data_IF_672697306261
#
_entry.id   IF_672697306261
#
_cell.length_a   1.000
_cell.length_b   1.000
_cell.length_c   1.000
_cell.angle_alpha   90.00
_cell.angle_beta   90.00
_cell.angle_gamma   90.00
#
_symmetry.space_group_name_H-M   'P 1'
#
loop_
_entity.id
_entity.type
_entity.pdbx_description
1 polymer ?
#
# COMPACT_ATOMS: atom_id res chain seq x y z
N UNK A 1 36.80 -53.02 -20.72
CA UNK A 1 36.59 -51.89 -20.62
C UNK A 1 34.98 -51.71 -19.93
N UNK A 2 34.52 -50.77 -19.20
CA UNK A 2 33.61 -49.55 -18.87
C UNK A 2 32.54 -50.96 -17.51
N UNK A 3 32.93 -50.06 -16.34
CA UNK A 3 31.40 -49.82 -15.80
C UNK A 3 31.59 -49.06 -14.32
N UNK A 4 31.34 -47.34 -14.70
CA UNK A 4 31.69 -46.32 -13.85
C UNK A 4 30.97 -45.25 -14.13
N UNK A 5 29.87 -45.33 -14.74
CA UNK A 5 29.02 -44.09 -14.99
C UNK A 5 27.42 -44.06 -14.11
N UNK A 6 27.11 -44.82 -13.36
CA UNK A 6 25.09 -44.60 -13.42
C UNK A 6 25.40 -44.11 -11.50
N UNK A 7 26.18 -43.29 -10.53
CA UNK A 7 26.50 -43.01 -9.68
C UNK A 7 26.72 -41.29 -9.58
N UNK A 8 26.67 -40.33 -11.14
CA UNK A 8 26.64 -38.87 -10.79
C UNK A 8 25.09 -38.58 -11.02
N UNK A 9 24.38 -39.44 -11.47
CA UNK A 9 22.68 -38.47 -11.47
C UNK A 9 22.11 -38.57 -10.00
N UNK A 10 22.42 -39.85 -9.70
CA UNK A 10 21.58 -40.23 -7.83
C UNK A 10 22.37 -39.20 -7.01
N UNK A 11 23.25 -39.02 -6.77
CA UNK A 11 24.34 -37.78 -6.07
C UNK A 11 23.97 -36.07 -6.51
N UNK A 12 23.29 -36.15 -7.78
CA UNK A 12 23.05 -34.58 -7.80
C UNK A 12 21.34 -34.56 -7.89
N UNK A 13 20.65 -35.80 -7.42
CA UNK A 13 18.91 -35.67 -7.10
C UNK A 13 19.28 -35.39 -6.03
N UNK A 14 19.87 -36.09 -5.14
CA UNK A 14 20.12 -35.73 -3.20
C UNK A 14 20.60 -34.70 -2.82
N UNK A 15 21.82 -34.06 -3.79
CA UNK A 15 21.78 -32.65 -3.61
C UNK A 15 20.96 -31.14 -3.39
N UNK A 16 20.30 -31.84 -4.66
CA UNK A 16 19.20 -31.03 -4.97
C UNK A 16 17.79 -31.42 -4.05
N UNK A 17 17.63 -32.30 -3.14
CA UNK A 17 16.69 -32.63 -2.01
C UNK A 17 17.23 -32.00 -1.08
N UNK A 18 18.74 -32.55 -0.71
CA UNK A 18 19.20 -32.08 1.02
C UNK A 18 19.57 -30.74 1.03
N UNK A 19 19.74 -29.74 -0.39
CA UNK A 19 19.69 -28.16 -0.52
C UNK A 19 18.32 -27.71 0.14
N UNK A 20 17.25 -28.09 -0.10
CA UNK A 20 16.04 -27.56 0.31
C UNK A 20 15.80 -28.38 1.29
N UNK A 21 16.54 -28.82 2.47
CA UNK A 21 16.62 -29.17 4.00
C UNK A 21 17.06 -28.58 4.96
N UNK A 22 17.24 -27.72 4.79
CA UNK A 22 17.87 -26.71 5.23
C UNK A 22 17.61 -25.19 5.10
N UNK A 23 16.27 -25.23 4.82
CA UNK A 23 16.17 -23.57 4.39
C UNK A 23 15.29 -23.55 5.49
N UNK A 24 15.28 -22.60 6.28
CA UNK A 24 14.42 -22.28 7.51
C UNK A 24 13.06 -22.99 7.76
N UNK A 25 13.47 -23.86 9.01
CA UNK A 25 12.26 -24.94 9.88
C UNK A 25 10.94 -24.60 8.64
N UNK A 26 10.43 -25.62 8.76
CA UNK A 26 8.62 -25.86 7.69
C UNK A 26 7.84 -25.79 8.76
N UNK A 27 7.76 -24.01 8.57
CA UNK A 27 6.12 -23.55 9.09
C UNK A 27 5.31 -23.61 8.01
N UNK A 28 4.99 -24.63 8.04
CA UNK A 28 3.86 -24.98 7.20
C UNK A 28 2.31 -24.31 7.66
N UNK A 29 2.17 -22.63 6.95
CA UNK A 29 1.15 -21.49 7.72
C UNK A 29 -0.06 -22.42 7.82
N UNK A 30 -0.58 -22.35 8.84
CA UNK A 30 -2.01 -22.56 9.70
C UNK A 30 -2.82 -21.94 8.37
N UNK A 31 -4.00 -23.18 8.69
CA UNK A 31 -5.35 -22.19 7.28
C UNK A 31 -5.60 -20.84 7.63
N UNK A 32 -5.65 -20.45 9.34
CA UNK A 32 -5.82 -19.09 9.43
C UNK A 32 -5.04 -17.96 9.33
N UNK A 33 -4.07 -18.61 9.04
CA UNK A 33 -2.83 -17.48 8.57
C UNK A 33 -2.76 -17.37 6.94
N UNK A 34 -3.30 -18.33 6.51
CA UNK A 34 -3.04 -18.40 4.87
C UNK A 34 -4.56 -17.88 4.68
N UNK A 35 -5.95 -17.27 5.28
CA UNK A 35 -7.07 -16.67 4.97
C UNK A 35 -6.50 -15.52 5.01
N UNK A 36 -5.69 -15.08 6.67
CA UNK A 36 -5.48 -13.66 7.08
C UNK A 36 -4.55 -13.16 5.62
N UNK A 37 -3.49 -14.09 5.24
CA UNK A 37 -2.47 -13.43 4.17
C UNK A 37 -3.73 -13.33 2.94
N UNK A 38 -4.47 -14.03 2.56
CA UNK A 38 -5.48 -13.94 1.61
C UNK A 38 -6.30 -12.45 1.35
N UNK A 39 -6.96 -12.19 2.56
CA UNK A 39 -7.48 -11.56 2.72
C UNK A 39 -6.85 -9.85 2.43
N UNK A 40 -5.23 -9.61 3.18
CA UNK A 40 -4.39 -8.65 3.15
C UNK A 40 -4.06 -8.27 1.48
N UNK A 41 -4.22 -9.34 0.72
CA UNK A 41 -3.37 -9.58 -0.42
C UNK A 41 -4.99 -9.26 -1.05
N UNK A 42 -6.07 -9.36 -0.83
CA UNK A 42 -7.24 -9.30 -1.66
C UNK A 42 -6.84 -7.64 -1.72
N UNK A 43 -7.34 -7.09 -0.11
CA UNK A 43 -7.46 -5.41 0.01
C UNK A 43 -6.02 -4.65 -0.47
N UNK A 44 -4.94 -5.15 -0.55
CA UNK A 44 -3.86 -4.59 -1.43
C UNK A 44 -3.82 -4.23 -2.74
N UNK A 45 -4.57 -5.16 -3.31
CA UNK A 45 -4.29 -5.55 -4.62
C UNK A 45 -5.59 -4.98 -5.47
N UNK A 46 -6.87 -4.50 -4.43
CA UNK A 46 -7.50 -3.10 -5.06
C UNK A 46 -7.01 -2.16 -4.35
N UNK A 47 -6.20 -1.92 -3.62
CA UNK A 47 -5.46 -0.18 -3.89
C UNK A 47 -4.50 0.20 -4.98
N UNK A 48 -4.00 -1.55 -5.32
CA UNK A 48 -3.12 -1.17 -6.62
C UNK A 48 -3.84 -0.85 -7.59
N UNK A 49 -5.00 -1.69 -7.97
CA UNK A 49 -6.08 -1.47 -9.02
C UNK A 49 -6.49 -0.29 -8.82
N UNK A 50 -6.86 0.71 -7.87
CA UNK A 50 -7.22 1.96 -7.77
C UNK A 50 -6.33 2.82 -8.10
N UNK A 51 -5.06 2.77 -7.74
CA UNK A 51 -3.61 3.34 -8.00
C UNK A 51 -3.74 3.48 -9.73
N UNK A 52 -3.27 2.29 -10.41
CA UNK A 52 -3.37 2.13 -11.66
C UNK A 52 -4.46 3.15 -12.44
N UNK A 53 -5.77 2.67 -11.99
CA UNK A 53 -7.23 3.63 -12.46
C UNK A 53 -7.32 4.91 -12.62
N UNK A 54 -6.70 5.00 -11.12
CA UNK A 54 -6.25 6.76 -10.67
C UNK A 54 -4.66 7.49 -12.00
N UNK A 55 -4.05 6.51 -12.21
CA UNK A 55 -3.08 6.84 -13.41
C UNK A 55 -2.05 6.94 -12.51
N UNK A 56 -1.54 7.02 -11.39
CA UNK A 56 -0.89 6.72 -10.36
C UNK A 56 0.56 5.74 -10.57
N UNK A 57 0.12 4.41 -10.91
CA UNK A 57 0.97 3.66 -11.78
C UNK A 57 0.64 3.45 -13.39
N UNK A 58 1.59 3.02 -14.26
CA UNK A 58 1.62 2.71 -15.54
C UNK A 58 0.92 1.60 -15.79
N UNK A 59 1.26 0.80 -15.16
CA UNK A 59 0.90 -0.86 -14.64
C UNK A 59 0.08 -1.66 -14.19
N UNK A 60 -0.92 -2.50 -14.65
CA UNK A 60 -1.64 -3.71 -13.89
C UNK A 60 -0.82 -4.14 -12.39
N UNK A 61 -1.29 -4.47 -11.97
CA UNK A 61 -0.49 -5.30 -10.61
C UNK A 61 -0.91 -6.31 -10.94
N UNK A 62 -0.23 -7.09 -12.27
CA UNK A 62 -0.27 -8.62 -11.81
C UNK A 62 0.41 -9.36 -11.35
N UNK A 63 1.45 -9.08 -10.52
CA UNK A 63 2.35 -9.75 -9.53
C UNK A 63 1.54 -10.19 -8.18
N UNK A 64 0.74 -9.03 -7.37
CA UNK A 64 0.01 -9.07 -6.50
C UNK A 64 -1.67 -10.13 -7.00
N UNK A 65 -1.63 -10.11 -8.11
CA UNK A 65 -3.18 -10.44 -8.47
C UNK A 65 -3.14 -12.04 -9.14
N UNK A 66 -1.55 -12.18 -9.49
CA UNK A 66 -1.32 -13.79 -9.24
C UNK A 66 -1.33 -14.81 -8.19
N UNK A 67 -0.34 -13.85 -7.23
CA UNK A 67 -0.38 -14.48 -5.77
C UNK A 67 -1.90 -14.80 -5.74
N UNK A 68 -2.71 -13.98 -5.31
CA UNK A 68 -4.34 -13.92 -5.12
C UNK A 68 -4.74 -14.86 -5.52
N UNK A 69 -4.80 -15.25 -6.92
CA UNK A 69 -5.21 -16.45 -7.86
C UNK A 69 -4.72 -17.49 -6.80
N UNK A 70 -3.39 -17.75 -7.19
CA UNK A 70 -3.21 -19.26 -6.54
C UNK A 70 -3.32 -19.36 -5.06
N UNK A 71 -3.44 -18.60 -4.35
CA UNK A 71 -3.66 -18.34 -2.76
C UNK A 71 -5.47 -19.10 -2.86
N UNK A 72 -6.10 -18.11 -3.37
CA UNK A 72 -7.74 -18.62 -3.81
C UNK A 72 -7.87 -19.78 -4.58
N UNK A 73 -7.12 -20.48 -5.47
CA UNK A 73 -6.96 -21.88 -6.33
C UNK A 73 -6.79 -22.89 -5.11
N UNK A 74 -5.61 -22.59 -4.38
CA UNK A 74 -5.05 -23.66 -3.36
C UNK A 74 -5.95 -23.79 -2.31
N UNK A 75 -6.61 -22.94 -1.37
CA UNK A 75 -7.51 -22.71 -0.34
C UNK A 75 -9.05 -23.35 -0.97
N UNK A 76 -9.19 -23.19 -2.44
CA UNK A 76 -10.51 -23.90 -2.66
C UNK A 76 -10.45 -25.63 -2.95
N UNK A 77 -9.10 -25.79 -3.38
CA UNK A 77 -8.53 -26.82 -3.52
C UNK A 77 -8.75 -28.23 -2.41
N UNK A 78 -8.19 -27.33 -0.92
CA UNK A 78 -8.50 -27.89 0.12
C UNK A 78 -9.13 -28.20 0.92
N UNK A 79 -9.50 -29.62 1.36
CA UNK A 79 -10.70 -30.33 2.30
C UNK A 79 -9.89 -30.63 3.18
N UNK A 80 -9.61 -30.18 3.98
CA UNK A 80 -9.06 -30.20 5.38
C UNK A 80 -9.12 -28.67 5.91
N UNK A 81 -10.03 -27.87 5.40
CA UNK A 81 -10.39 -26.38 5.76
C UNK A 81 -11.94 -27.04 6.83
N UNK A 82 -11.43 -26.50 7.87
CA UNK A 82 -13.33 -26.72 8.99
C UNK A 82 -13.69 -25.75 8.19
N UNK A 83 -14.98 -25.57 8.88
CA UNK A 83 -16.37 -25.19 8.14
C UNK A 83 -15.92 -23.67 8.54
N UNK A 84 -15.38 -23.13 9.94
CA UNK A 84 -15.37 -22.13 10.02
C UNK A 84 -14.21 -21.43 8.67
N UNK A 85 -13.48 -22.12 8.83
CA UNK A 85 -12.53 -21.23 7.80
C UNK A 85 -13.08 -21.70 6.48
N UNK A 86 -13.91 -22.55 5.97
CA UNK A 86 -14.49 -22.44 4.30
C UNK A 86 -15.68 -21.13 4.16
N UNK A 87 -16.02 -20.93 5.46
CA UNK A 87 -17.45 -19.98 5.25
C UNK A 87 -16.53 -18.61 4.98
N UNK A 88 -15.19 -18.27 5.88
CA UNK A 88 -14.62 -16.73 5.67
C UNK A 88 -13.72 -17.18 3.97
N UNK A 89 -13.03 -18.42 3.77
CA UNK A 89 -12.87 -18.38 2.50
C UNK A 89 -13.82 -17.85 1.58
N UNK A 90 -15.27 -18.89 1.34
CA UNK A 90 -16.07 -18.40 0.65
C UNK A 90 -16.19 -17.00 0.45
N UNK A 91 -16.63 -16.45 1.72
CA UNK A 91 -16.79 -14.76 1.53
C UNK A 91 -15.54 -14.14 0.89
N UNK A 92 -14.21 -13.94 1.05
CA UNK A 92 -12.77 -13.50 0.42
C UNK A 92 -13.60 -14.23 -1.00
N UNK A 93 -13.63 -15.37 -1.50
CA UNK A 93 -13.27 -15.57 -3.08
C UNK A 93 -14.38 -14.60 -3.53
N UNK A 94 -15.44 -14.71 -2.87
CA UNK A 94 -17.27 -13.56 -3.40
C UNK A 94 -16.41 -12.43 -3.68
N UNK A 95 -15.68 -11.79 -2.66
CA UNK A 95 -15.57 -10.35 -2.62
C UNK A 95 -14.32 -9.98 -3.68
N UNK A 96 -13.37 -11.16 -4.09
CA UNK A 96 -12.42 -11.31 -5.13
C UNK A 96 -13.23 -11.17 -6.40
N UNK A 97 -14.23 -11.87 -6.49
CA UNK A 97 -15.19 -12.31 -7.62
C UNK A 97 -15.38 -10.75 -7.84
N UNK A 98 -16.22 -10.59 -6.91
CA UNK A 98 -16.29 -8.65 -7.22
C UNK A 98 -15.76 -7.78 -7.72
N UNK A 99 -14.66 -7.79 -7.16
CA UNK A 99 -13.41 -7.29 -7.66
C UNK A 99 -13.25 -7.16 -8.72
N UNK A 100 -12.78 -8.47 -9.29
CA UNK A 100 -12.24 -8.84 -10.25
C UNK A 100 -13.23 -8.62 -12.03
N UNK A 101 -14.51 -8.30 -11.88
CA UNK A 101 -15.33 -8.85 -12.67
C UNK A 101 -15.35 -7.37 -12.78
N UNK A 102 -15.77 -5.91 -11.63
CA UNK A 102 -15.63 -4.31 -11.22
C UNK A 102 -14.36 -4.06 -12.47
N UNK A 103 -12.92 -4.69 -11.90
CA UNK A 103 -11.66 -4.11 -13.19
C UNK A 103 -12.00 -4.63 -14.05
N UNK A 104 -12.54 -6.00 -14.67
CA UNK A 104 -12.88 -6.19 -15.89
C UNK A 104 -13.52 -5.66 -16.67
N UNK A 105 -14.55 -4.94 -16.00
CA UNK A 105 -15.35 -3.87 -16.91
C UNK A 105 -14.45 -2.45 -17.14
N UNK A 106 -14.14 -1.86 -16.11
CA UNK A 106 -13.29 -0.40 -16.20
C UNK A 106 -11.99 -0.54 -17.08
N UNK A 107 -11.25 -2.09 -17.00
CA UNK A 107 -10.08 -1.69 -18.13
C UNK A 107 -10.81 -2.00 -19.54
N UNK A 108 -12.11 -2.94 -19.82
CA UNK A 108 -12.43 -3.02 -21.09
C UNK A 108 -13.67 -1.58 -21.56
N UNK A 109 -14.37 -0.69 -20.76
CA UNK A 109 -14.49 0.61 -20.84
C UNK A 109 -13.27 1.25 -21.25
N UNK A 110 -12.08 1.31 -20.52
CA UNK A 110 -10.75 2.09 -20.91
C UNK A 110 -10.52 2.01 -22.82
N UNK A 111 -10.41 0.68 -22.71
CA UNK A 111 -10.05 0.28 -24.59
C UNK A 111 -11.35 0.60 -25.05
N UNK A 112 -12.42 0.93 -24.70
CA UNK A 112 -13.36 1.14 -25.44
C UNK A 112 -13.69 2.56 -25.80
N UNK A 113 -12.94 3.38 -25.49
CA UNK A 113 -13.14 4.70 -25.12
C UNK A 113 -13.97 5.50 -24.32
N UNK A 114 -14.90 4.49 -23.36
CA UNK A 114 -16.23 4.88 -23.10
C UNK A 114 -16.09 5.52 -21.65
N UNK A 115 -14.71 5.59 -21.21
CA UNK A 115 -14.82 6.31 -19.56
C UNK A 115 -14.32 7.43 -20.03
N UNK A 116 -14.90 8.61 -20.24
CA UNK A 116 -14.92 9.69 -20.45
C UNK A 116 -15.29 10.55 -19.34
N UNK A 117 -15.81 9.05 -18.17
CA UNK A 117 -15.53 10.05 -16.61
C UNK A 117 -13.94 9.72 -16.51
N UNK A 118 -13.40 8.76 -16.70
CA UNK A 118 -12.65 7.98 -15.74
C UNK A 118 -11.63 9.43 -16.41
N UNK A 119 -11.23 9.71 -17.60
CA UNK A 119 -10.55 10.78 -18.41
C UNK A 119 -10.68 11.88 -17.62
N UNK A 120 -12.03 12.28 -17.56
CA UNK A 120 -12.46 13.72 -16.66
C UNK A 120 -12.51 13.22 -15.31
N UNK A 121 -12.63 12.66 -14.79
CA UNK A 121 -11.56 12.21 -13.11
C UNK A 121 -10.13 12.50 -12.95
N UNK A 122 -9.89 11.94 -13.99
CA UNK A 122 -8.07 12.07 -13.58
C UNK A 122 -7.51 13.62 -14.66
N UNK A 123 -8.34 13.74 -15.43
CA UNK A 123 -7.91 15.75 -15.77
C UNK A 123 -8.32 16.11 -13.86
N UNK A 124 -9.35 15.77 -13.67
CA UNK A 124 -9.57 17.37 -12.70
C UNK A 124 -9.21 16.83 -11.31
N UNK A 125 -8.37 15.38 -11.56
CA UNK A 125 -7.54 15.04 -10.14
C UNK A 125 -5.74 16.03 -10.79
N UNK A 126 -5.76 15.59 -11.53
CA UNK A 126 -4.20 16.44 -12.16
C UNK A 126 -4.54 17.96 -11.96
N UNK A 127 -5.46 18.57 -12.52
CA UNK A 127 -6.36 19.84 -12.09
C UNK A 127 -6.11 20.47 -10.44
N UNK A 128 -6.64 19.05 -9.90
CA UNK A 128 -6.45 19.21 -8.25
C UNK A 128 -5.35 19.61 -7.69
N UNK A 129 -4.37 18.68 -8.47
CA UNK A 129 -3.16 18.49 -7.81
C UNK A 129 -1.97 19.45 -8.59
N UNK A 130 -2.01 20.04 -9.69
CA UNK A 130 -1.52 21.17 -9.74
C UNK A 130 -2.01 22.49 -9.57
N UNK A 131 -3.28 22.93 -9.16
CA UNK A 131 -3.96 23.54 -8.23
C UNK A 131 -3.74 23.45 -6.92
N UNK A 132 -2.77 22.78 -6.48
CA UNK A 132 -1.98 22.31 -4.68
C UNK A 132 -1.40 23.49 -5.12
N UNK A 133 -1.37 24.75 -4.09
CA UNK A 133 -0.10 25.80 -3.74
C UNK A 133 0.32 25.22 -2.41
N UNK A 134 1.65 25.20 -2.34
CA UNK A 134 2.52 25.10 -1.35
C UNK A 134 2.43 25.53 -0.37
N UNK A 135 2.35 25.17 0.88
CA UNK A 135 1.46 25.96 1.97
C UNK A 135 2.79 26.04 3.38
N UNK A 136 2.78 26.95 3.74
CA UNK A 136 3.78 26.83 4.98
C UNK A 136 3.32 27.40 6.07
N UNK A 137 3.46 27.04 7.91
CA UNK A 137 3.13 27.50 8.42
C UNK A 137 4.53 27.34 9.55
N UNK A 138 4.09 28.45 10.44
CA UNK A 138 5.04 28.44 11.37
C UNK A 138 4.67 28.54 12.55
N UNK A 139 5.02 27.67 13.49
CA UNK A 139 4.96 27.35 14.95
C UNK A 139 6.09 27.90 15.83
N UNK A 140 5.46 28.66 17.01
CA UNK A 140 6.63 28.61 18.14
C UNK A 140 6.52 27.98 19.31
N UNK A 141 5.15 26.98 19.06
CA UNK A 141 4.88 26.13 20.28
C UNK A 141 4.06 25.12 19.64
N UNK A 142 4.38 23.94 19.10
CA UNK A 142 3.50 23.10 18.50
C UNK A 142 2.69 22.13 19.45
N UNK A 143 2.15 22.18 21.12
CA UNK A 143 1.73 22.26 22.08
C UNK A 143 0.57 22.59 22.27
N UNK A 144 0.88 23.84 22.19
CA UNK A 144 -0.07 25.30 22.51
C UNK A 144 -0.90 25.43 21.24
N UNK A 145 -0.58 25.64 20.30
CA UNK A 145 -0.79 25.79 18.95
C UNK A 145 -1.76 25.17 18.19
N UNK A 146 -2.61 25.00 18.96
CA UNK A 146 -3.83 23.75 18.66
C UNK A 146 -4.30 23.58 17.32
N UNK A 147 -4.65 25.38 17.24
CA UNK A 147 -5.57 25.67 15.78
C UNK A 147 -4.23 25.53 14.29
N UNK A 148 -3.27 25.66 14.97
CA UNK A 148 -2.06 25.61 13.17
C UNK A 148 -1.89 24.12 13.18
N UNK A 149 -2.24 23.28 14.05
CA UNK A 149 -1.74 22.05 14.03
C UNK A 149 -3.39 21.55 13.00
N UNK A 150 -4.10 21.94 13.78
CA UNK A 150 -5.70 21.20 12.54
C UNK A 150 -5.55 22.12 11.80
N UNK A 151 -4.88 23.60 11.49
CA UNK A 151 -4.58 23.76 9.96
C UNK A 151 -3.93 22.88 8.86
N UNK A 152 -2.79 22.61 9.92
CA UNK A 152 -1.78 21.96 8.87
C UNK A 152 -1.81 20.30 8.75
N UNK A 153 -3.02 19.95 10.00
CA UNK A 153 -3.58 18.38 9.35
C UNK A 153 -4.73 18.41 8.39
N UNK A 154 -5.76 19.25 7.86
CA UNK A 154 -6.72 19.76 7.43
C UNK A 154 -6.18 19.97 5.91
N UNK A 155 -5.63 20.66 5.87
CA UNK A 155 -4.21 20.90 4.33
C UNK A 155 -3.35 19.88 4.15
N UNK A 156 -2.99 19.22 4.94
CA UNK A 156 -2.45 17.55 4.83
C UNK A 156 -3.17 16.39 4.04
N UNK A 157 -4.48 16.42 4.58
CA UNK A 157 -5.59 15.84 4.24
C UNK A 157 -6.20 16.11 3.08
N UNK A 158 -6.43 17.55 2.99
CA UNK A 158 -6.68 17.37 1.22
C UNK A 158 -5.73 17.60 0.37
N UNK A 159 -4.48 17.93 0.31
CA UNK A 159 -3.31 17.51 -0.13
C UNK A 159 -3.47 15.66 -0.53
N UNK A 160 -3.54 14.75 0.51
CA UNK A 160 -3.26 13.62 0.27
C UNK A 160 -4.67 13.40 -0.26
N UNK A 161 -6.06 13.18 -0.23
CA UNK A 161 -7.25 13.66 -1.27
C UNK A 161 -7.26 13.56 -2.44
N UNK A 162 -6.10 15.03 -2.87
CA UNK A 162 -5.72 15.38 -4.39
C UNK A 162 -4.80 14.29 -4.54
N UNK A 163 -3.84 13.61 -4.05
CA UNK A 163 -2.91 12.68 -4.36
C UNK A 163 -3.37 11.25 -4.52
N UNK A 164 -5.19 11.31 -4.32
CA UNK A 164 -5.48 9.87 -3.81
C UNK A 164 -4.74 8.90 -2.71
N UNK A 165 -3.69 9.32 -2.09
CA UNK A 165 -3.07 8.26 -1.01
C UNK A 165 -3.90 8.20 0.13
N UNK A 166 -4.03 7.22 0.73
CA UNK A 166 -4.58 6.72 1.92
C UNK A 166 -4.89 7.68 2.96
N UNK A 167 -6.38 7.72 3.63
CA UNK A 167 -6.61 8.51 4.97
C UNK A 167 -6.73 8.02 5.95
N UNK A 168 -7.01 6.75 5.97
CA UNK A 168 -7.91 6.20 6.87
C UNK A 168 -7.06 5.82 8.54
N UNK A 169 -5.77 5.59 8.17
CA UNK A 169 -5.03 5.67 9.37
C UNK A 169 -5.05 6.69 10.07
N UNK A 170 -5.14 8.37 9.57
CA UNK A 170 -4.53 8.99 9.88
C UNK A 170 -5.27 10.01 11.24
N UNK A 171 -5.30 9.95 12.43
CA UNK A 171 -6.13 10.75 13.40
C UNK A 171 -5.26 11.72 13.86
N UNK A 172 -6.25 13.10 14.18
CA UNK A 172 -5.58 14.21 14.59
C UNK A 172 -4.98 14.16 15.68
N UNK A 173 -5.26 13.09 17.00
CA UNK A 173 -4.72 13.33 18.20
C UNK A 173 -2.64 12.47 17.78
N UNK A 174 -2.76 11.72 16.68
CA UNK A 174 -1.77 10.72 16.53
C UNK A 174 -1.12 12.05 15.73
N UNK A 175 -1.30 12.93 15.08
CA UNK A 175 -0.91 13.85 14.34
C UNK A 175 -0.14 14.96 15.26
N UNK A 176 -1.28 15.23 16.02
CA UNK A 176 -0.61 16.56 17.13
C UNK A 176 0.53 15.83 17.83
N UNK A 177 0.71 14.79 18.14
CA UNK A 177 1.57 14.42 19.35
C UNK A 177 3.06 14.02 18.37
N UNK A 178 2.74 13.59 17.01
CA UNK A 178 4.15 13.63 16.02
C UNK A 178 4.75 15.06 15.62
N UNK A 179 3.58 16.08 15.86
CA UNK A 179 3.82 17.48 15.27
C UNK A 179 4.76 17.74 16.26
N UNK A 180 4.50 17.97 18.02
CA UNK A 180 5.14 18.97 18.72
C UNK A 180 6.32 17.93 19.20
N UNK A 181 6.44 15.64 18.87
CA UNK A 181 7.56 15.64 19.17
C UNK A 181 8.90 15.66 18.31
N UNK A 182 7.92 16.08 16.91
CA UNK A 182 9.40 16.60 15.66
C UNK A 182 9.58 18.12 16.17
N UNK A 183 8.62 19.02 16.05
CA UNK A 183 9.02 20.45 16.61
C UNK A 183 9.63 20.42 17.56
N UNK A 184 10.04 20.15 18.75
CA UNK A 184 10.75 19.91 19.70
C UNK A 184 12.32 19.26 19.54
N UNK A 185 12.26 18.14 18.88
CA UNK A 185 13.32 17.17 18.59
C UNK A 185 14.31 18.32 17.66
N UNK A 186 13.26 19.23 16.63
CA UNK A 186 13.83 20.36 15.64
C UNK A 186 14.60 21.44 15.93
N UNK A 187 13.75 21.58 17.49
CA UNK A 187 14.35 23.02 18.14
C UNK A 187 15.87 22.69 19.36
N UNK A 188 15.96 21.21 19.76
CA UNK A 188 16.77 21.08 20.66
C UNK A 188 18.08 21.03 19.58
N UNK A 189 17.84 20.35 18.26
CA UNK A 189 18.95 20.00 17.61
C UNK A 189 19.50 20.74 16.58
N UNK A 190 18.84 22.23 16.44
CA UNK A 190 19.06 23.01 15.69
C UNK A 190 19.42 24.39 16.20
N UNK A 191 18.91 24.91 17.49
CA UNK A 191 18.91 25.56 18.26
C UNK A 191 18.20 27.07 17.73
N UNK A 192 17.07 26.52 17.20
CA UNK A 192 15.80 27.18 16.96
C UNK A 192 14.74 27.41 17.79
N UNK A 193 14.20 28.82 17.67
CA UNK A 193 12.95 29.13 18.79
C UNK A 193 11.79 29.00 17.97
N UNK A 194 11.34 29.11 16.53
CA UNK A 194 10.09 28.40 15.69
C UNK A 194 10.80 27.66 14.51
N UNK A 195 9.54 26.61 14.56
CA UNK A 195 9.76 25.70 13.58
C UNK A 195 8.90 25.90 12.20
N UNK A 196 9.31 26.10 10.95
CA UNK A 196 8.50 25.54 9.81
C UNK A 196 7.92 24.67 8.87
N UNK A 197 6.77 24.41 8.93
CA UNK A 197 6.07 23.14 7.70
C UNK A 197 5.44 23.62 7.24
N UNK A 198 5.88 22.66 6.07
CA UNK A 198 5.46 23.20 4.57
C UNK A 198 4.73 21.90 3.86
N UNK A 199 3.92 21.81 3.44
CA UNK A 199 2.95 20.56 2.42
C UNK A 199 2.90 21.23 1.26
N UNK A 200 3.43 20.61 0.53
CA UNK A 200 3.86 20.48 -0.80
C UNK A 200 3.07 19.14 -2.07
N UNK A 201 3.02 19.21 -2.91
CA UNK A 201 2.43 18.06 -3.89
C UNK A 201 3.61 18.02 -4.86
N UNK A 202 4.47 17.20 -5.06
CA UNK A 202 5.63 16.76 -5.52
C UNK A 202 5.74 14.86 -6.14
N UNK A 203 5.43 15.36 -7.98
CA UNK A 203 5.47 13.71 -8.26
C UNK A 203 4.10 13.30 -8.61
N UNK A 204 3.10 13.93 -7.92
CA UNK A 204 1.52 13.71 -7.25
C UNK A 204 1.72 12.74 -5.94
N UNK A 205 2.75 13.05 -4.94
CA UNK A 205 2.69 12.24 -4.16
C UNK A 205 2.55 13.67 -2.94
N UNK A 206 1.92 13.68 -1.11
CA UNK A 206 2.27 14.80 -0.71
C UNK A 206 3.51 14.70 0.03
N UNK A 207 4.39 15.52 -0.11
CA UNK A 207 5.54 16.08 0.54
C UNK A 207 5.33 17.15 1.92
N UNK A 208 6.32 16.45 2.70
CA UNK A 208 5.54 17.12 3.49
C UNK A 208 7.26 17.27 4.48
N UNK A 209 7.71 18.79 4.95
CA UNK A 209 8.88 19.39 5.41
C UNK A 209 8.64 20.40 6.46
N UNK A 210 9.50 20.06 7.39
CA UNK A 210 9.54 20.49 8.82
C UNK A 210 11.45 21.06 8.74
N UNK A 211 11.11 22.61 8.89
CA UNK A 211 12.91 23.41 9.22
C UNK A 211 12.76 24.34 10.15
N UNK A 212 13.74 24.14 10.83
CA UNK A 212 14.10 25.06 11.63
C UNK A 212 14.26 26.57 11.48
N UNK A 213 13.64 27.92 11.51
CA UNK A 213 13.73 28.91 11.30
C UNK A 213 14.74 29.72 12.15
N UNK A 214 15.79 30.53 11.55
CA UNK A 214 17.02 30.84 12.00
C UNK A 214 16.28 32.70 11.79
N UNK A 215 16.50 33.22 13.25
CA UNK A 215 16.39 34.85 13.20
C UNK A 215 17.55 35.26 12.35
#
# INVERSE_FOLDING_TARGET
MAQSNNNKLFRTQLRAKNKNKYAVGEYEPTPDEQLTRLEEDIRRLKIEFDQFFNGATKRPPYDTKGRVETLIKRLGDDRTLSFAHRYRYNSLASRYNAFRELWRRTLQGREEGRDIGATARASAKQEAVAAFKKTNFVCDDAHKDVELVKNLYTTLLEAKKACGEPTEDFSFPRFHRLIASQADGLKERLGCERVSFSIDVEGGHVSFKAKGERD
#
